data_IF_121680266984
#
_entry.id   IF_121680266984
#
_cell.length_a   1.000
_cell.length_b   1.000
_cell.length_c   1.000
_cell.angle_alpha   90.00
_cell.angle_beta   90.00
_cell.angle_gamma   90.00
#
_symmetry.space_group_name_H-M   'P 1'
#
loop_
_entity.id
_entity.type
_entity.pdbx_description
1 polymer ?
#
# COMPACT_ATOMS: atom_id res chain seq x y z
N UNK A 1 10.50 13.19 -29.60
CA UNK A 1 9.37 13.01 -28.57
C UNK A 1 9.13 13.50 -27.98
N UNK A 2 8.30 14.29 -27.48
CA UNK A 2 8.19 15.67 -26.19
C UNK A 2 7.08 15.36 -25.70
N UNK A 3 7.20 15.23 -24.59
CA UNK A 3 6.26 15.45 -23.46
C UNK A 3 5.59 16.46 -22.82
N UNK A 4 4.25 16.72 -22.53
CA UNK A 4 3.72 17.81 -22.34
C UNK A 4 2.60 17.38 -21.66
N UNK A 5 2.36 17.89 -20.47
CA UNK A 5 1.02 18.07 -19.61
C UNK A 5 -0.04 18.98 -20.75
N UNK A 6 -1.12 18.56 -20.78
CA UNK A 6 -2.30 19.34 -21.09
C UNK A 6 -3.32 19.30 -20.89
N UNK A 7 -4.01 20.21 -19.63
CA UNK A 7 -4.65 19.95 -18.97
C UNK A 7 -4.58 18.84 -17.69
N UNK A 8 -5.34 18.12 -17.59
CA UNK A 8 -4.96 16.83 -16.75
C UNK A 8 -4.27 15.42 -17.04
N UNK A 9 -4.23 15.43 -18.40
CA UNK A 9 -4.09 14.48 -19.18
C UNK A 9 -2.15 14.38 -19.42
N UNK A 10 -1.08 13.71 -19.65
CA UNK A 10 -0.06 13.33 -20.20
C UNK A 10 -0.01 13.07 -21.71
N UNK A 11 0.46 14.02 -22.77
CA UNK A 11 0.07 14.44 -23.97
C UNK A 11 1.59 14.32 -24.64
N UNK A 12 1.62 12.83 -25.27
CA UNK A 12 3.29 12.60 -25.95
C UNK A 12 3.12 12.97 -27.72
N UNK A 13 4.05 14.19 -27.89
CA UNK A 13 3.83 13.90 -29.62
C UNK A 13 4.90 13.76 -30.12
N UNK A 14 4.36 12.35 -30.87
CA UNK A 14 5.72 11.80 -31.96
C UNK A 14 5.56 12.18 -33.06
N UNK A 15 6.84 11.82 -33.17
CA UNK A 15 7.14 12.68 -35.04
C UNK A 15 6.93 12.51 -35.76
N UNK A 16 6.68 12.57 -37.07
CA UNK A 16 6.18 11.90 -38.08
C UNK A 16 6.41 11.01 -38.59
N UNK A 17 7.73 10.90 -38.56
CA UNK A 17 8.66 9.65 -38.78
C UNK A 17 9.02 8.32 -38.01
N UNK A 18 8.20 8.46 -36.92
CA UNK A 18 7.66 7.93 -35.90
C UNK A 18 6.52 7.00 -35.74
N UNK A 19 5.62 7.62 -36.46
CA UNK A 19 3.95 7.43 -36.50
C UNK A 19 4.27 6.45 -37.66
N UNK A 20 4.77 6.36 -38.99
CA UNK A 20 5.16 5.36 -40.26
C UNK A 20 5.58 4.41 -39.78
N UNK A 21 6.69 4.32 -38.58
CA UNK A 21 7.11 3.31 -38.52
C UNK A 21 6.60 2.11 -37.24
N UNK A 22 5.87 3.00 -35.96
CA UNK A 22 5.46 2.48 -35.69
C UNK A 22 3.14 1.97 -35.56
N UNK A 23 3.46 2.34 -36.66
CA UNK A 23 1.70 1.92 -36.98
C UNK A 23 0.82 2.70 -35.94
N UNK A 24 1.07 4.16 -35.62
CA UNK A 24 0.13 4.71 -34.92
C UNK A 24 -0.69 5.59 -35.67
N UNK A 25 -1.91 5.02 -35.25
CA UNK A 25 -3.77 5.91 -35.43
C UNK A 25 -3.98 7.01 -34.59
N UNK A 26 -4.07 8.08 -34.91
CA UNK A 26 -5.34 8.70 -34.59
C UNK A 26 -6.28 8.11 -33.76
N UNK A 27 -6.94 7.88 -32.83
CA UNK A 27 -7.92 7.13 -32.27
C UNK A 27 -7.63 5.80 -32.16
N UNK A 28 -6.41 5.17 -31.89
CA UNK A 28 -6.39 3.89 -31.33
C UNK A 28 -5.79 3.99 -29.85
N UNK A 29 -6.27 2.93 -29.23
CA UNK A 29 -6.41 2.53 -27.68
C UNK A 29 -4.90 1.93 -27.40
N UNK A 30 -4.27 2.80 -26.96
CA UNK A 30 -2.85 2.55 -26.30
C UNK A 30 -2.79 1.83 -24.45
N UNK A 31 -2.14 1.35 -24.05
CA UNK A 31 -1.86 0.68 -22.78
C UNK A 31 -0.16 0.79 -22.35
N UNK A 32 0.26 0.98 -20.83
CA UNK A 32 1.42 1.22 -20.70
C UNK A 32 1.58 0.03 -19.92
N UNK A 33 2.72 -0.56 -20.39
CA UNK A 33 3.07 -1.92 -19.66
C UNK A 33 5.06 -1.76 -19.17
N UNK A 34 4.56 -2.16 -18.28
CA UNK A 34 6.55 -2.07 -17.37
C UNK A 34 7.15 -3.30 -17.99
N UNK A 35 8.28 -2.95 -18.86
CA UNK A 35 9.15 -3.88 -18.76
C UNK A 35 9.91 -4.20 -18.19
N UNK A 36 10.53 -3.39 -17.56
CA UNK A 36 11.51 -3.29 -16.57
C UNK A 36 11.57 -2.18 -15.79
N UNK A 37 11.87 -2.22 -14.67
CA UNK A 37 12.09 -1.51 -13.74
C UNK A 37 12.40 0.21 -14.35
N UNK A 38 11.25 1.51 -14.47
CA UNK A 38 11.54 2.43 -14.93
C UNK A 38 11.39 2.24 -16.50
N UNK A 39 10.93 1.44 -17.13
CA UNK A 39 11.17 1.21 -18.79
C UNK A 39 9.61 0.86 -18.66
N UNK A 40 9.02 1.42 -19.92
CA UNK A 40 7.26 1.07 -20.04
C UNK A 40 7.45 1.36 -21.72
N UNK A 41 6.56 0.15 -21.77
CA UNK A 41 6.26 0.10 -23.71
C UNK A 41 4.97 0.42 -23.64
N UNK A 42 4.72 1.06 -24.63
CA UNK A 42 2.88 1.35 -25.12
C UNK A 42 2.52 0.63 -26.18
N UNK A 43 2.05 -0.53 -25.80
CA UNK A 43 0.77 -1.36 -26.59
C UNK A 43 -0.27 -1.53 -27.09
N UNK A 44 -0.41 -1.19 -28.42
CA UNK A 44 -2.00 -1.50 -28.83
C UNK A 44 -2.87 -2.18 -28.38
N UNK A 45 -4.58 -1.80 -28.07
CA UNK A 45 -5.36 -3.45 -26.93
C UNK A 45 -5.40 -4.09 -28.57
N UNK A 46 -5.09 -3.70 -29.83
CA UNK A 46 -5.65 -4.86 -31.01
C UNK A 46 -4.16 -5.39 -30.72
N UNK A 47 -2.89 -6.04 -30.86
CA UNK A 47 -1.78 -6.95 -30.94
C UNK A 47 -1.52 -7.26 -30.01
N UNK A 48 -2.38 -6.92 -28.94
CA UNK A 48 -2.23 -7.65 -26.78
C UNK A 48 -2.94 -8.68 -27.01
N UNK A 49 -3.84 -8.88 -28.17
CA UNK A 49 -5.00 -10.05 -28.45
C UNK A 49 -4.52 -11.03 -29.22
N UNK A 50 -3.37 -11.15 -29.83
CA UNK A 50 -2.86 -11.88 -31.12
C UNK A 50 -1.11 -11.91 -30.82
N UNK A 51 -0.32 -11.59 -30.19
CA UNK A 51 0.94 -11.85 -30.24
C UNK A 51 1.08 -12.55 -28.57
N UNK A 52 0.70 -12.96 -27.74
CA UNK A 52 1.13 -13.64 -26.63
C UNK A 52 0.91 -14.99 -26.67
N UNK A 53 2.15 -16.02 -26.74
CA UNK A 53 2.77 -17.17 -26.16
C UNK A 53 2.61 -17.13 -24.52
N UNK A 54 1.64 -18.13 -24.35
CA UNK A 54 1.57 -18.15 -22.45
C UNK A 54 2.63 -18.68 -21.96
N UNK A 55 3.55 -17.57 -21.24
CA UNK A 55 3.96 -18.05 -20.38
C UNK A 55 5.48 -16.68 -20.84
N UNK A 56 5.59 -16.26 -19.85
CA UNK A 56 6.30 -15.10 -19.55
C UNK A 56 5.56 -13.43 -18.95
N UNK A 57 4.90 -13.73 -18.13
CA UNK A 57 4.83 -12.64 -17.46
C UNK A 57 5.62 -12.44 -15.94
N UNK A 58 6.29 -11.40 -15.86
CA UNK A 58 6.33 -11.15 -14.61
C UNK A 58 5.01 -10.76 -14.21
N UNK A 59 4.58 -11.50 -12.50
CA UNK A 59 3.45 -10.81 -12.27
C UNK A 59 2.83 -9.80 -11.86
N UNK A 60 1.78 -8.96 -12.27
CA UNK A 60 0.72 -8.17 -12.00
C UNK A 60 -0.74 -8.77 -12.79
N UNK A 61 -1.49 -9.00 -11.70
CA UNK A 61 -2.91 -9.84 -11.68
C UNK A 61 -3.26 -11.18 -13.59
N UNK A 62 -3.33 -11.87 -12.31
CA UNK A 62 -4.09 -13.00 -13.50
C UNK A 62 -5.08 -13.65 -12.14
N UNK A 63 -6.21 -13.57 -12.15
CA UNK A 63 -7.05 -13.77 -11.16
C UNK A 63 -7.15 -15.25 -11.59
N UNK A 64 -7.06 -16.18 -10.40
CA UNK A 64 -7.70 -17.25 -10.12
C UNK A 64 -8.89 -17.06 -9.69
N UNK A 65 -10.01 -17.76 -10.26
CA UNK A 65 -11.45 -18.10 -10.18
C UNK A 65 -11.67 -18.80 -8.95
N UNK A 66 -12.88 -18.97 -8.66
CA UNK A 66 -13.49 -19.86 -7.65
C UNK A 66 -13.29 -19.73 -5.95
N UNK A 67 -13.89 -18.36 -5.46
CA UNK A 67 -14.61 -18.30 -4.56
C UNK A 67 -15.35 -16.80 -4.02
N UNK A 68 -15.96 -16.89 -3.00
CA UNK A 68 -17.21 -15.26 -2.91
C UNK A 68 -15.79 -14.25 -2.59
N UNK A 69 -15.88 -13.55 -3.59
CA UNK A 69 -15.52 -12.03 -2.96
C UNK A 69 -14.92 -11.60 -1.55
N UNK A 70 -13.52 -11.97 -1.14
CA UNK A 70 -12.73 -11.52 0.26
C UNK A 70 -12.14 -10.32 -1.04
N UNK A 71 -12.34 -9.19 -0.20
CA UNK A 71 -11.07 -8.01 -0.63
C UNK A 71 -9.71 -8.09 -0.12
N UNK A 72 -8.86 -7.94 -1.19
CA UNK A 72 -7.75 -8.49 -0.61
C UNK A 72 -7.14 -8.13 -0.17
N UNK A 73 -7.24 -6.91 0.77
CA UNK A 73 -6.80 -6.26 2.04
C UNK A 73 -7.55 -7.10 3.17
N UNK A 74 -8.53 -7.45 3.20
CA UNK A 74 -9.13 -8.22 4.52
C UNK A 74 -8.22 -9.20 4.39
N UNK A 75 -7.79 -9.88 3.43
CA UNK A 75 -6.55 -11.03 3.37
C UNK A 75 -5.46 -10.83 3.86
N UNK A 76 -5.00 -10.37 3.31
CA UNK A 76 -3.53 -8.96 3.87
C UNK A 76 -4.15 -8.84 5.27
N UNK A 77 -4.80 -8.53 5.77
CA UNK A 77 -5.23 -8.07 7.29
C UNK A 77 -5.14 -8.93 8.43
N UNK A 78 -5.89 -10.69 7.48
CA UNK A 78 -6.06 -11.83 8.32
C UNK A 78 -4.71 -12.39 7.97
N UNK A 79 -3.66 -12.12 7.47
CA UNK A 79 -2.49 -13.11 7.45
C UNK A 79 -1.33 -12.19 8.19
N UNK A 80 -1.40 -11.12 7.67
CA UNK A 80 0.01 -10.08 8.59
C UNK A 80 -0.04 -9.32 9.92
N UNK A 81 -1.86 -9.22 10.14
CA UNK A 81 -2.25 -8.87 11.55
C UNK A 81 -2.60 -7.22 11.40
N UNK A 82 -1.97 -6.42 10.18
CA UNK A 82 -1.66 -5.05 9.86
C UNK A 82 -2.06 -4.59 8.48
N UNK A 83 -2.73 -3.66 8.31
CA UNK A 83 -3.24 -3.09 7.17
C UNK A 83 -2.71 -1.37 6.70
N UNK A 84 -1.78 -1.11 5.88
CA UNK A 84 -2.04 0.28 5.64
C UNK A 84 -2.24 0.76 4.44
N UNK A 85 -3.48 1.90 4.67
CA UNK A 85 -4.17 2.46 3.43
C UNK A 85 -3.94 3.73 3.03
N UNK A 86 -3.15 4.39 2.03
CA UNK A 86 -2.79 5.85 1.79
C UNK A 86 -3.90 6.36 1.04
N UNK A 87 -5.47 5.65 0.78
CA UNK A 87 -6.39 6.52 0.15
C UNK A 87 -7.18 6.65 1.21
N UNK A 88 -8.55 7.61 1.61
CA UNK A 88 -9.42 7.82 2.07
C UNK A 88 -10.47 6.88 1.70
N UNK A 89 -10.67 6.91 0.43
CA UNK A 89 -12.04 5.52 0.04
C UNK A 89 -11.95 4.92 0.00
N UNK A 90 -10.84 3.70 0.25
CA UNK A 90 -10.31 2.39 0.44
C UNK A 90 -10.64 2.36 1.77
N UNK A 91 -10.14 3.37 2.94
CA UNK A 91 -10.04 3.30 4.41
C UNK A 91 -11.45 3.54 4.59
N UNK A 92 -12.41 4.15 3.95
CA UNK A 92 -14.02 4.43 4.22
C UNK A 92 -14.22 3.30 3.96
N UNK A 93 -14.02 2.02 2.36
CA UNK A 93 -14.76 1.25 2.43
C UNK A 93 -14.43 0.18 3.57
N UNK A 94 -13.21 -0.50 4.07
CA UNK A 94 -12.86 -1.27 4.92
C UNK A 94 -13.26 -0.62 6.09
N UNK A 95 -13.32 0.60 6.60
CA UNK A 95 -14.04 1.02 8.06
C UNK A 95 -15.29 -0.15 7.80
N UNK A 96 -16.65 0.12 6.69
CA UNK A 96 -17.72 -0.35 6.51
C UNK A 96 -17.68 -1.86 7.13
N UNK A 97 -17.10 -2.32 6.04
CA UNK A 97 -16.41 -4.04 6.32
C UNK A 97 -16.41 -4.20 7.51
N UNK A 98 -15.45 -3.42 8.29
CA UNK A 98 -14.79 -4.08 8.93
C UNK A 98 -15.49 -3.02 10.72
N UNK A 99 -16.71 -2.39 10.69
CA UNK A 99 -17.16 -2.13 11.44
C UNK A 99 -17.78 -3.08 12.26
N UNK A 100 -18.70 -4.41 12.07
CA UNK A 100 -18.76 -5.44 13.50
C UNK A 100 -17.25 -6.24 13.67
N UNK A 101 -16.18 -6.03 13.58
CA UNK A 101 -15.09 -6.13 14.22
C UNK A 101 -14.12 -5.21 14.83
N UNK A 102 -14.68 -3.61 14.46
CA UNK A 102 -14.32 -2.39 15.70
C UNK A 102 -15.09 -2.36 16.48
N UNK A 103 -16.67 -2.69 16.52
CA UNK A 103 -17.63 -2.60 17.80
C UNK A 103 -17.02 -3.44 17.97
N UNK A 104 -16.57 -5.00 18.20
CA UNK A 104 -16.52 -5.85 18.64
C UNK A 104 -14.65 -5.86 19.08
N UNK A 105 -14.19 -4.60 19.05
CA UNK A 105 -12.78 -4.57 19.59
C UNK A 105 -11.96 -5.37 18.92
N UNK A 106 -11.80 -6.07 18.20
CA UNK A 106 -11.12 -7.42 17.60
C UNK A 106 -10.34 -6.77 16.72
N UNK A 107 -10.51 -5.49 15.82
CA UNK A 107 -10.00 -4.34 15.02
C UNK A 107 -9.85 -3.03 16.10
N UNK A 108 -8.37 -2.96 15.55
CA UNK A 108 -8.01 -1.32 15.50
C UNK A 108 -7.67 -0.04 14.79
N UNK A 109 -8.39 0.90 14.06
CA UNK A 109 -7.93 1.61 13.18
C UNK A 109 -7.68 2.92 13.41
N UNK A 110 -6.72 3.66 12.74
CA UNK A 110 -6.22 5.16 13.23
C UNK A 110 -5.81 5.88 12.08
N UNK A 111 -6.10 6.84 12.01
CA UNK A 111 -5.86 7.80 11.22
C UNK A 111 -4.48 8.52 11.48
N UNK A 112 -3.10 8.20 10.32
CA UNK A 112 -1.56 8.95 10.86
C UNK A 112 -2.02 10.26 10.79
N UNK A 113 -0.93 11.04 10.95
CA UNK A 113 -0.57 12.67 10.62
C UNK A 113 -0.16 12.73 9.12
N UNK A 114 0.24 11.87 8.91
CA UNK A 114 0.56 11.50 7.28
C UNK A 114 -0.53 11.35 6.19
N UNK A 115 -1.41 11.43 6.89
CA UNK A 115 -2.78 10.97 6.12
C UNK A 115 -3.12 9.32 6.03
N UNK A 116 -2.42 8.62 5.94
CA UNK A 116 -2.48 7.32 5.70
C UNK A 116 -3.25 6.89 6.90
N UNK A 117 -3.83 5.51 6.72
CA UNK A 117 -4.89 4.87 7.65
C UNK A 117 -4.24 3.65 7.91
N UNK A 118 -4.04 3.69 9.24
CA UNK A 118 -3.09 2.28 9.89
C UNK A 118 -3.89 1.19 10.71
N UNK A 119 -4.05 0.19 10.11
CA UNK A 119 -5.56 -1.09 10.89
C UNK A 119 -4.48 -1.99 11.27
N UNK A 120 -5.07 -2.59 12.39
CA UNK A 120 -4.37 -3.28 12.64
C UNK A 120 -5.29 -4.68 13.97
N UNK A 121 -4.97 -6.04 13.62
CA UNK A 121 -5.46 -6.65 14.91
C UNK A 121 -5.51 -6.63 16.10
N UNK A 122 -6.26 -7.37 17.00
CA UNK A 122 -6.20 -7.25 18.38
C UNK A 122 -5.17 -8.33 19.30
N UNK A 123 -4.65 -8.81 18.35
CA UNK A 123 -3.75 -10.21 18.63
C UNK A 123 -2.63 -10.02 18.10
N UNK A 124 -2.21 -9.21 16.74
CA UNK A 124 -1.44 -8.51 16.22
C UNK A 124 -0.78 -7.50 17.10
N UNK A 125 -1.57 -6.37 17.42
CA UNK A 125 -1.43 -5.44 18.32
C UNK A 125 -0.86 -6.02 19.97
N UNK A 126 -1.49 -7.36 20.57
CA UNK A 126 -0.92 -7.46 21.82
C UNK A 126 0.23 -7.70 21.80
N UNK A 127 0.84 -8.87 20.76
CA UNK A 127 2.56 -9.33 20.68
C UNK A 127 3.01 -7.84 20.16
N UNK A 128 2.90 -7.20 18.95
CA UNK A 128 3.79 -5.90 19.09
C UNK A 128 4.01 -5.25 19.77
N UNK A 129 2.72 -4.71 20.49
CA UNK A 129 2.57 -3.89 21.80
C UNK A 129 3.37 -3.94 22.97
N UNK A 130 3.59 -5.79 23.25
CA UNK A 130 4.35 -6.11 24.65
C UNK A 130 5.97 -5.80 23.49
N UNK A 131 6.14 -6.33 22.75
CA UNK A 131 7.55 -5.91 22.04
C UNK A 131 8.37 -4.29 22.10
N UNK A 132 7.40 -3.69 21.57
CA UNK A 132 7.47 -1.96 21.48
C UNK A 132 7.61 -2.01 22.82
N UNK A 133 6.41 -1.58 23.93
CA UNK A 133 6.75 -1.13 24.94
C UNK A 133 8.23 -1.63 25.87
N UNK A 134 8.80 -3.31 25.86
CA UNK A 134 9.87 -4.02 26.27
C UNK A 134 11.13 -3.21 25.29
N UNK A 135 11.24 -2.76 24.64
CA UNK A 135 11.79 -1.88 23.70
C UNK A 135 12.44 -0.80 24.08
N UNK A 136 10.82 0.09 24.26
CA UNK A 136 10.76 1.56 25.13
C UNK A 136 11.16 1.73 26.79
N UNK A 137 11.01 0.15 27.43
CA UNK A 137 11.16 0.35 29.07
C UNK A 137 13.20 0.89 29.00
N UNK A 138 14.01 1.03 28.44
CA UNK A 138 15.12 1.05 28.14
C UNK A 138 15.19 2.35 27.71
N UNK A 139 14.44 3.58 27.15
CA UNK A 139 14.57 4.44 26.98
C UNK A 139 14.03 4.86 25.64
N UNK A 140 13.67 6.45 25.32
CA UNK A 140 13.06 6.92 23.90
C UNK A 140 13.68 6.10 22.91
N UNK A 141 13.26 5.63 22.05
CA UNK A 141 13.75 5.26 20.99
C UNK A 141 12.75 5.63 19.58
N UNK A 142 13.53 6.11 18.36
CA UNK A 142 13.27 6.29 17.18
C UNK A 142 12.55 4.89 16.20
N UNK A 143 11.47 5.53 15.47
CA UNK A 143 10.44 4.48 14.63
C UNK A 143 11.56 3.57 14.22
N UNK A 144 13.08 3.68 13.39
CA UNK A 144 14.20 2.89 12.29
C UNK A 144 14.86 2.07 14.31
N UNK A 145 15.09 2.73 15.26
CA UNK A 145 15.66 1.84 16.50
C UNK A 145 14.43 0.79 17.03
N UNK A 146 13.20 1.73 16.93
CA UNK A 146 12.22 0.51 17.29
C UNK A 146 11.77 -0.60 16.60
N UNK A 147 11.98 -0.47 14.70
CA UNK A 147 12.14 -1.95 14.19
C UNK A 147 12.82 -3.02 13.91
N UNK A 148 14.05 -2.47 14.66
CA UNK A 148 15.72 -2.90 14.88
C UNK A 148 15.40 -3.68 16.34
N UNK A 149 14.97 -3.51 17.10
CA UNK A 149 14.59 -3.86 18.59
C UNK A 149 13.44 -4.76 18.34
N UNK A 150 12.26 -4.57 17.49
CA UNK A 150 11.10 -5.47 17.93
C UNK A 150 11.50 -6.48 16.80
N UNK A 151 12.13 -6.59 15.38
CA UNK A 151 12.29 -7.06 14.47
C UNK A 151 11.43 -7.42 13.27
N UNK A 152 10.23 -6.03 13.68
CA UNK A 152 9.08 -5.62 12.49
C UNK A 152 9.62 -5.06 10.99
N UNK A 153 9.25 -5.25 10.22
CA UNK A 153 8.88 -4.67 9.13
C UNK A 153 8.45 -2.87 9.23
N UNK A 154 9.01 -1.88 8.58
CA UNK A 154 9.00 -0.67 8.95
C UNK A 154 7.06 0.04 9.07
N UNK A 155 6.51 -0.95 8.24
CA UNK A 155 4.68 -0.73 7.79
C UNK A 155 4.35 -1.47 9.47
N UNK A 156 4.95 -2.45 9.59
CA UNK A 156 4.03 -2.74 11.07
C UNK A 156 4.38 -2.19 12.24
N UNK A 157 5.65 -1.65 12.58
CA UNK A 157 6.46 -0.73 13.04
C UNK A 157 5.49 0.36 13.20
N UNK A 158 5.40 1.14 12.38
CA UNK A 158 4.91 2.11 12.37
C UNK A 158 3.38 2.40 12.98
N UNK A 159 2.13 1.60 11.87
CA UNK A 159 1.16 1.08 12.42
C UNK A 159 0.89 0.66 14.01
N UNK A 160 1.77 -0.37 14.69
CA UNK A 160 1.45 -0.81 16.07
C UNK A 160 1.80 0.79 17.09
N UNK A 161 3.05 1.47 16.32
CA UNK A 161 3.41 3.56 17.51
C UNK A 161 2.21 3.82 17.20
N UNK A 162 1.56 3.86 16.09
CA UNK A 162 0.69 4.77 15.81
C UNK A 162 -0.60 4.65 16.73
N UNK A 163 -1.06 3.43 16.27
CA UNK A 163 -2.19 2.65 17.45
C UNK A 163 -2.20 2.96 18.88
N UNK A 164 -0.77 2.74 19.49
CA UNK A 164 -0.04 2.73 21.00
C UNK A 164 -0.62 4.09 21.61
N UNK A 165 0.22 4.85 20.15
CA UNK A 165 0.38 6.03 20.47
C UNK A 165 -1.46 6.59 20.74
N UNK A 166 -2.42 6.25 19.78
CA UNK A 166 -3.85 6.54 20.70
C UNK A 166 -4.35 6.13 21.75
N UNK A 167 -3.95 5.05 21.65
CA UNK A 167 -4.75 4.38 23.07
C UNK A 167 -3.99 4.62 24.47
N UNK A 168 -2.78 5.47 23.98
CA UNK A 168 -2.58 6.76 25.60
C UNK A 168 -0.95 5.53 26.04
N UNK A 169 -0.80 4.38 25.12
CA UNK A 169 -0.23 3.44 26.04
C UNK A 169 1.84 4.03 25.73
N UNK A 170 1.45 4.52 24.87
CA UNK A 170 3.19 5.07 24.69
C UNK A 170 2.77 6.90 24.11
N UNK A 171 4.13 7.90 24.12
CA UNK A 171 3.60 9.42 23.22
C UNK A 171 5.18 9.89 22.92
N UNK A 172 4.90 10.51 22.08
CA UNK A 172 5.90 11.27 21.26
C UNK A 172 6.35 12.30 22.32
N UNK A 173 7.67 12.12 22.57
CA UNK A 173 8.23 13.24 23.65
C UNK A 173 8.59 14.30 22.47
N UNK A 174 9.19 14.28 21.52
CA UNK A 174 9.87 14.95 20.34
C UNK A 174 9.70 13.94 19.21
N UNK A 175 9.52 15.48 18.04
CA UNK A 175 9.76 14.93 16.63
C UNK A 175 9.77 13.17 16.14
N UNK A 176 9.50 12.25 15.85
CA UNK A 176 10.05 10.86 15.79
C UNK A 176 10.78 10.42 17.08
N UNK A 177 10.42 10.43 18.28
CA UNK A 177 10.95 9.98 19.33
C UNK A 177 10.18 9.60 20.57
N UNK A 178 10.00 8.07 20.27
CA UNK A 178 8.61 7.34 21.52
C UNK A 178 9.12 7.03 22.63
N UNK A 179 7.95 6.98 23.84
CA UNK A 179 8.34 6.57 25.23
C UNK A 179 7.06 6.28 25.37
N UNK A 180 7.10 5.55 26.77
CA UNK A 180 6.07 4.87 27.56
C UNK A 180 5.52 5.78 28.28
N UNK A 181 4.13 5.85 28.39
CA UNK A 181 3.11 6.28 28.91
C UNK A 181 3.52 6.01 30.90
N UNK A 182 4.49 6.69 31.78
CA UNK A 182 4.57 6.48 33.08
C UNK A 182 3.41 7.27 34.36
#
# INVERSE_FOLDING_TARGET
MRFFKHGDVLAIAIPESLRKTAAVQEGDDYEFFEIQKGVFALVGKKELASKLPAGAMPSASAQAAAAPAQNPQLAALEKTGFLVVETELEAKRLSKELEPQVKGHSVLGVRGFDKKYYIATRAFLAEAGERVQKALLKGELTLGQTCVATKMNQDACVAALSILKEEGEIFEKRKGYYAIVR
#
